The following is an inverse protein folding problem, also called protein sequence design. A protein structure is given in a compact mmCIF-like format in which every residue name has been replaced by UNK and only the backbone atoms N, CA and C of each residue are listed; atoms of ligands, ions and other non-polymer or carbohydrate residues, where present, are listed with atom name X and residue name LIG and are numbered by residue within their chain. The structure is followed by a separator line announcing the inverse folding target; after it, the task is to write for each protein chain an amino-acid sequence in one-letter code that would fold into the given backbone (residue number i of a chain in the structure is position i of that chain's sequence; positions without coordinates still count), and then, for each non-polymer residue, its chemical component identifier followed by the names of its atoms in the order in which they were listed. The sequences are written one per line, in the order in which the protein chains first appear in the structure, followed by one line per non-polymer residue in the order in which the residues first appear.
data_IF_807296971729
#
_entry.id   IF_807296971729
#
_cell.length_a   1.000
_cell.length_b   1.000
_cell.length_c   1.000
_cell.angle_alpha   90.00
_cell.angle_beta   90.00
_cell.angle_gamma   90.00
#
_symmetry.space_group_name_H-M   'P 1'
#
loop_
_entity.id
_entity.type
_entity.pdbx_description
1 polymer ?
#
# COMPACT_ATOMS: atom_id res chain seq x y z
N UNK A 1 13.30 -9.83 21.67
CA UNK A 1 13.10 -8.80 20.89
C UNK A 1 12.34 -9.91 19.74
N UNK A 2 10.88 -9.56 19.30
CA UNK A 2 9.91 -10.31 18.29
C UNK A 2 10.12 -9.75 17.19
N UNK A 3 9.79 -10.67 15.96
CA UNK A 3 9.74 -10.03 14.64
C UNK A 3 8.84 -10.78 14.01
N UNK A 4 7.84 -10.33 12.80
CA UNK A 4 7.39 -11.30 12.09
C UNK A 4 7.12 -10.49 10.80
N UNK A 5 7.63 -11.30 9.47
CA UNK A 5 7.18 -10.39 8.18
C UNK A 5 6.54 -11.83 7.17
N UNK A 6 5.88 -11.23 7.01
CA UNK A 6 4.95 -11.99 5.74
C UNK A 6 5.86 -12.08 4.45
N UNK A 7 6.16 -12.97 3.87
CA UNK A 7 6.55 -12.71 2.49
C UNK A 7 5.73 -12.41 0.85
N UNK A 8 5.99 -11.14 0.71
CA UNK A 8 4.23 -11.16 -0.45
C UNK A 8 4.47 -12.63 -1.86
N UNK A 9 3.16 -12.72 -1.52
CA UNK A 9 3.26 -14.35 -1.85
C UNK A 9 4.06 -15.19 -1.69
N UNK A 10 4.52 -15.74 -0.45
CA UNK A 10 5.38 -16.40 0.04
C UNK A 10 4.91 -17.00 1.54
N UNK A 11 5.64 -16.90 2.63
CA UNK A 11 5.43 -17.68 3.89
C UNK A 11 5.86 -16.31 5.19
N UNK A 12 5.23 -16.71 5.74
CA UNK A 12 5.73 -16.12 7.04
C UNK A 12 7.25 -16.16 7.56
N UNK A 13 7.92 -15.26 7.70
CA UNK A 13 8.88 -15.69 9.29
C UNK A 13 9.02 -14.91 10.19
N UNK A 14 9.31 -15.35 10.96
CA UNK A 14 9.51 -14.83 12.48
C UNK A 14 10.94 -15.07 13.36
N UNK A 15 11.41 -13.68 14.00
CA UNK A 15 12.80 -13.61 14.66
C UNK A 15 12.41 -12.93 15.66
N UNK A 16 12.97 -14.32 16.28
CA UNK A 16 12.79 -13.90 17.83
C UNK A 16 14.75 -13.91 18.28
N UNK A 17 15.16 -13.01 19.29
CA UNK A 17 16.32 -12.45 19.15
C UNK A 17 15.97 -11.12 20.64
N UNK A 18 17.40 -11.50 21.39
CA UNK A 18 17.91 -10.72 22.02
C UNK A 18 19.02 -10.03 21.87
N UNK A 19 19.35 -8.85 22.57
CA UNK A 19 20.65 -7.93 22.90
C UNK A 19 21.07 -7.88 23.98
N UNK A 20 22.54 -7.72 23.46
CA UNK A 20 23.66 -8.09 24.84
C UNK A 20 24.92 -7.29 24.65
N UNK A 21 25.46 -6.57 25.06
CA UNK A 21 26.60 -5.77 24.42
C UNK A 21 26.32 -4.97 23.58
N UNK A 22 25.28 -4.62 22.80
CA UNK A 22 25.49 -4.09 21.69
C UNK A 22 25.50 -5.39 20.41
N UNK A 23 25.12 -6.38 20.42
CA UNK A 23 25.04 -7.63 19.55
C UNK A 23 23.55 -8.52 19.66
N UNK A 24 23.78 -9.18 18.08
CA UNK A 24 22.21 -9.87 18.59
C UNK A 24 22.79 -11.19 18.94
N UNK A 25 21.77 -11.77 20.23
CA UNK A 25 21.90 -13.01 20.83
C UNK A 25 21.15 -13.81 20.66
N UNK A 26 20.91 -14.76 20.82
CA UNK A 26 19.99 -15.87 21.05
C UNK A 26 19.05 -16.03 19.90
N UNK A 27 19.74 -16.08 18.92
CA UNK A 27 19.14 -15.46 17.48
C UNK A 27 18.04 -16.84 16.97
N UNK A 28 16.64 -16.75 16.81
CA UNK A 28 16.09 -18.00 16.52
C UNK A 28 15.16 -17.67 15.18
N UNK A 29 15.42 -17.83 13.97
CA UNK A 29 14.75 -17.52 12.94
C UNK A 29 13.34 -19.24 13.05
N UNK A 30 12.09 -18.78 12.64
CA UNK A 30 10.97 -19.54 12.60
C UNK A 30 10.13 -19.10 11.33
N UNK A 31 8.96 -19.75 11.46
CA UNK A 31 7.81 -19.10 10.26
C UNK A 31 7.14 -21.16 9.77
N UNK A 32 6.44 -20.32 8.72
CA UNK A 32 5.34 -21.59 7.59
C UNK A 32 6.38 -21.78 6.26
N UNK A 33 7.58 -21.34 6.53
CA UNK A 33 8.41 -21.89 5.13
C UNK A 33 8.87 -23.12 5.32
N UNK A 34 9.20 -23.67 3.96
CA UNK A 34 10.13 -24.50 3.73
C UNK A 34 11.94 -25.06 3.58
N UNK A 35 12.27 -25.22 4.21
CA UNK A 35 14.03 -24.97 3.80
C UNK A 35 14.51 -26.45 3.83
N UNK A 36 15.32 -27.15 2.70
CA UNK A 36 16.21 -27.96 2.22
C UNK A 36 17.62 -27.89 2.05
N UNK A 37 18.36 -28.41 3.05
CA UNK A 37 18.19 -29.21 4.23
C UNK A 37 17.49 -28.36 5.36
N UNK A 38 16.80 -29.20 6.47
CA UNK A 38 16.53 -28.29 7.38
C UNK A 38 17.48 -27.69 8.39
N UNK A 39 18.41 -28.30 8.64
CA UNK A 39 19.99 -27.95 9.26
C UNK A 39 20.37 -26.74 8.77
N UNK A 40 20.03 -26.41 7.53
CA UNK A 40 20.80 -25.09 7.25
C UNK A 40 20.03 -23.62 7.92
N UNK A 41 18.78 -24.43 8.84
CA UNK A 41 18.28 -23.02 10.00
C UNK A 41 19.40 -22.63 10.75
N UNK A 42 20.53 -23.43 11.17
CA UNK A 42 21.40 -23.80 12.04
C UNK A 42 22.61 -22.32 11.59
N UNK A 43 22.85 -22.69 10.45
CA UNK A 43 23.70 -22.10 9.72
C UNK A 43 22.67 -20.42 9.55
N UNK A 44 21.97 -20.28 9.45
CA UNK A 44 21.13 -18.80 9.50
C UNK A 44 21.42 -17.96 10.73
N UNK A 45 20.77 -18.79 11.80
CA UNK A 45 20.86 -18.50 13.02
C UNK A 45 22.44 -18.18 13.52
N UNK A 46 23.43 -18.75 13.22
CA UNK A 46 24.47 -19.05 13.29
C UNK A 46 25.01 -17.86 12.62
N UNK A 47 24.65 -17.34 11.20
CA UNK A 47 24.98 -15.95 10.73
C UNK A 47 24.93 -14.84 11.38
N UNK A 48 23.80 -14.76 11.75
CA UNK A 48 23.26 -13.54 12.46
C UNK A 48 23.40 -13.15 13.80
N UNK A 49 23.64 -14.41 14.51
CA UNK A 49 24.06 -14.22 15.91
C UNK A 49 25.61 -13.38 16.13
N UNK A 50 25.75 -12.83 17.08
CA UNK A 50 26.92 -11.86 17.28
C UNK A 50 26.65 -10.67 16.27
N UNK A 51 25.92 -10.26 15.04
CA UNK A 51 25.80 -9.61 14.61
C UNK A 51 25.54 -7.90 15.39
N UNK A 52 26.16 -6.73 15.07
CA UNK A 52 25.70 -5.31 15.87
C UNK A 52 23.87 -4.91 15.55
N UNK A 53 24.07 -4.74 16.61
CA UNK A 53 22.53 -3.95 16.37
C UNK A 53 22.30 -3.27 15.09
N UNK A 54 22.77 -2.52 15.35
CA UNK A 54 23.10 -1.26 13.44
C UNK A 54 23.61 -2.39 12.30
N UNK A 55 23.42 -3.25 12.34
CA UNK A 55 23.55 -4.50 10.93
C UNK A 55 22.58 -3.62 10.02
N UNK A 56 22.64 -3.19 8.74
CA UNK A 56 21.39 -2.82 8.30
C UNK A 56 20.72 -4.31 7.38
N UNK A 57 19.91 -4.28 6.90
CA UNK A 57 19.11 -5.35 6.15
C UNK A 57 20.36 -5.88 5.02
N UNK A 58 20.65 -5.40 4.35
CA UNK A 58 21.72 -5.46 3.41
C UNK A 58 22.94 -6.46 4.25
N UNK A 59 23.28 -5.91 5.12
CA UNK A 59 24.69 -7.07 5.90
C UNK A 59 24.25 -7.90 6.13
N UNK A 60 22.84 -7.83 6.69
CA UNK A 60 22.01 -9.20 7.32
C UNK A 60 21.62 -10.22 6.33
N UNK A 61 21.30 -9.72 5.55
CA UNK A 61 20.82 -10.26 4.08
C UNK A 61 22.31 -11.19 3.42
N UNK A 62 23.16 -10.54 3.20
CA UNK A 62 24.61 -10.74 2.82
C UNK A 62 25.11 -12.13 4.05
N UNK A 63 25.57 -11.90 5.33
CA UNK A 63 25.62 -12.41 6.02
C UNK A 63 24.58 -13.90 6.29
N UNK A 64 23.41 -14.29 6.12
CA UNK A 64 22.60 -14.89 5.93
C UNK A 64 23.19 -16.10 4.59
N UNK A 65 22.90 -15.26 3.34
CA UNK A 65 23.29 -15.57 1.86
C UNK A 65 24.85 -16.38 1.98
N UNK A 66 25.93 -16.04 2.71
CA UNK A 66 27.12 -16.22 2.58
C UNK A 66 27.16 -17.80 3.64
N UNK A 67 26.40 -17.69 4.70
CA UNK A 67 26.62 -18.73 5.37
C UNK A 67 25.57 -20.39 4.85
N UNK A 68 24.54 -20.13 3.84
CA UNK A 68 23.87 -21.21 3.40
C UNK A 68 24.49 -22.14 2.65
N UNK A 69 24.40 -22.87 2.79
CA UNK A 69 24.47 -24.10 2.31
C UNK A 69 24.49 -23.92 0.20
N UNK A 70 25.13 -24.55 -0.60
CA UNK A 70 25.45 -24.38 -2.13
C UNK A 70 24.11 -24.79 -2.54
N UNK A 71 23.70 -26.06 -1.88
CA UNK A 71 22.47 -27.06 -2.29
C UNK A 71 21.60 -26.18 -1.92
N UNK A 72 21.32 -25.19 -0.63
CA UNK A 72 20.15 -25.27 0.00
C UNK A 72 18.88 -24.64 -0.90
N UNK A 73 17.40 -24.89 -0.79
CA UNK A 73 16.41 -24.81 -1.21
C UNK A 73 15.45 -23.90 0.01
N UNK A 74 15.60 -22.30 -0.24
CA UNK A 74 14.17 -21.80 0.34
C UNK A 74 13.22 -21.56 -0.46
N UNK A 75 12.12 -21.75 -0.02
CA UNK A 75 10.80 -22.50 -0.62
C UNK A 75 9.84 -21.19 0.28
N UNK A 76 9.55 -19.85 -0.35
CA UNK A 76 8.46 -18.98 0.23
C UNK A 76 9.05 -17.86 1.17
N UNK A 77 10.67 -17.86 1.40
CA UNK A 77 11.11 -17.14 2.03
C UNK A 77 12.61 -16.99 1.03
N UNK A 78 13.24 -15.66 1.85
CA UNK A 78 14.78 -15.43 1.58
C UNK A 78 15.45 -14.71 1.89
N UNK A 79 16.61 -14.35 2.03
CA UNK A 79 17.83 -13.96 2.66
C UNK A 79 17.74 -12.63 2.99
N UNK A 80 16.86 -11.85 2.04
CA UNK A 80 16.54 -10.30 2.24
C UNK A 80 14.97 -10.38 3.59
N UNK A 81 14.26 -11.54 2.91
CA UNK A 81 12.95 -11.51 4.17
C UNK A 81 13.37 -11.70 5.80
N UNK A 82 14.60 -12.83 5.95
CA UNK A 82 14.91 -12.83 7.50
C UNK A 82 15.71 -11.48 7.61
N UNK A 83 16.37 -10.47 6.56
CA UNK A 83 17.00 -9.40 7.58
C UNK A 83 15.84 -8.31 7.22
N UNK A 84 14.82 -8.61 6.72
CA UNK A 84 13.67 -7.46 7.00
C UNK A 84 12.72 -8.11 7.98
N UNK A 85 12.87 -9.52 8.73
CA UNK A 85 12.23 -10.32 9.96
C UNK A 85 12.94 -9.39 10.66
N UNK A 86 14.77 -9.61 10.57
CA UNK A 86 15.28 -9.75 12.31
C UNK A 86 15.36 -7.54 12.62
N UNK A 87 15.46 -6.90 10.92
CA UNK A 87 15.07 -5.71 11.42
C UNK A 87 13.88 -5.17 12.24
N UNK A 88 12.86 -5.36 12.00
CA UNK A 88 11.63 -5.30 12.75
C UNK A 88 11.54 -5.68 14.00
N UNK A 89 12.38 -7.09 14.09
CA UNK A 89 11.98 -7.73 16.12
C UNK A 89 13.82 -6.39 16.59
N UNK A 90 14.77 -6.10 16.09
CA UNK A 90 15.18 -5.32 16.22
C UNK A 90 14.36 -3.69 16.63
N UNK A 91 13.61 -3.44 15.30
CA UNK A 91 12.76 -2.22 15.45
C UNK A 91 11.74 -2.25 16.79
N UNK A 92 11.64 -3.45 17.62
CA UNK A 92 10.48 -3.59 18.43
C UNK A 92 9.28 -3.17 17.36
N UNK A 93 8.65 -3.29 16.67
CA UNK A 93 7.74 -2.87 15.46
C UNK A 93 6.64 -3.90 15.64
N UNK A 94 5.33 -2.80 15.63
CA UNK A 94 4.42 -3.48 16.23
C UNK A 94 3.97 -4.20 14.41
N UNK A 95 3.11 -5.25 15.03
CA UNK A 95 2.18 -6.17 14.07
C UNK A 95 0.62 -5.68 14.14
N UNK A 96 0.17 -5.73 13.09
CA UNK A 96 -1.21 -5.58 13.08
C UNK A 96 -2.55 -6.11 13.76
N UNK A 97 -1.81 -6.85 14.78
CA UNK A 97 -2.84 -7.68 15.82
C UNK A 97 -2.86 -6.69 17.13
N UNK A 98 -1.85 -5.66 17.60
CA UNK A 98 -1.26 -5.12 18.28
C UNK A 98 -2.60 -3.64 18.88
N UNK A 99 -3.04 -3.95 17.14
CA UNK A 99 -3.88 -2.66 17.06
C UNK A 99 -5.39 -2.97 17.10
N UNK A 100 -6.46 -1.86 17.65
CA UNK A 100 -7.57 -2.29 17.58
C UNK A 100 -7.92 -1.45 16.37
N UNK A 101 -7.97 -1.99 15.47
CA UNK A 101 -8.83 -1.27 14.02
C UNK A 101 -9.91 -0.65 14.12
N UNK A 102 -10.48 0.23 13.57
CA UNK A 102 -11.28 0.80 13.24
C UNK A 102 -11.61 0.82 11.83
N UNK A 103 -13.00 0.25 11.49
CA UNK A 103 -13.02 0.23 9.94
C UNK A 103 -14.23 0.77 9.40
N UNK A 104 -14.49 1.69 8.46
CA UNK A 104 -15.49 2.86 7.91
C UNK A 104 -15.11 2.05 6.72
N UNK A 105 -17.10 2.07 6.29
CA UNK A 105 -16.79 1.89 4.62
C UNK A 105 -18.39 3.31 4.76
N UNK A 106 -18.69 4.47 3.83
CA UNK A 106 -19.46 5.52 4.18
C UNK A 106 -19.53 5.73 2.55
N UNK A 107 -20.50 6.55 2.60
CA UNK A 107 -21.22 7.26 1.64
C UNK A 107 -20.38 8.01 0.66
N UNK A 108 -19.93 7.58 -0.76
CA UNK A 108 -19.21 8.59 -1.51
C UNK A 108 -19.31 10.22 -1.32
N UNK A 109 -18.19 10.28 -1.49
CA UNK A 109 -17.80 11.81 -1.52
C UNK A 109 -17.39 12.55 -2.52
N UNK A 110 -17.17 13.96 -2.92
CA UNK A 110 -16.74 14.73 -3.58
C UNK A 110 -14.90 14.83 -3.42
N UNK A 111 -14.63 14.83 -4.50
CA UNK A 111 -13.08 14.43 -5.04
C UNK A 111 -12.24 15.05 -3.80
N UNK A 112 -12.81 16.75 -3.57
CA UNK A 112 -11.65 17.24 -2.84
C UNK A 112 -11.93 17.12 -1.15
N UNK A 113 -13.14 16.65 -0.65
CA UNK A 113 -13.54 15.94 0.54
C UNK A 113 -12.89 15.10 0.63
N UNK A 114 -12.15 13.62 -0.35
CA UNK A 114 -12.10 12.54 0.12
C UNK A 114 -10.66 13.04 0.21
N UNK A 115 -9.77 13.42 -0.50
CA UNK A 115 -8.74 14.12 -0.34
C UNK A 115 -8.31 14.90 1.00
N UNK A 116 -9.44 15.11 1.58
CA UNK A 116 -9.40 16.05 3.11
C UNK A 116 -9.69 14.75 3.91
N UNK A 117 -10.05 14.08 3.69
CA UNK A 117 -10.15 13.19 4.70
C UNK A 117 -9.18 12.39 4.76
N UNK A 118 -8.37 12.08 3.71
CA UNK A 118 -7.19 10.99 4.24
C UNK A 118 -6.14 12.14 4.71
N UNK A 119 -6.43 13.29 4.69
CA UNK A 119 -5.10 13.92 5.46
C UNK A 119 -5.42 14.19 6.66
N UNK A 120 -6.92 14.79 7.40
CA UNK A 120 -7.54 14.81 8.70
C UNK A 120 -7.19 13.27 9.39
N UNK A 121 -7.44 12.06 8.62
CA UNK A 121 -7.67 10.91 9.48
C UNK A 121 -5.94 10.39 10.02
N UNK A 122 -5.63 10.76 8.89
CA UNK A 122 -4.02 10.38 8.78
C UNK A 122 -3.51 11.18 10.09
N UNK A 123 -3.45 11.96 10.07
CA UNK A 123 -3.07 13.38 11.26
C UNK A 123 -3.57 13.04 12.67
N UNK A 124 -4.81 12.90 12.87
CA UNK A 124 -5.88 12.46 13.89
C UNK A 124 -5.02 10.45 14.36
N UNK A 125 -4.57 10.49 13.91
CA UNK A 125 -3.73 8.70 14.13
C UNK A 125 -2.23 8.89 14.49
N UNK A 126 -1.78 9.97 14.02
CA UNK A 126 -0.25 10.18 14.35
C UNK A 126 -0.47 10.78 15.37
N UNK A 127 -1.56 12.00 16.05
CA UNK A 127 -1.72 12.62 17.00
C UNK A 127 -2.23 11.31 18.18
N UNK A 128 -2.59 10.28 17.94
CA UNK A 128 -3.15 9.66 18.47
C UNK A 128 -4.16 9.73 18.88
N UNK A 129 -5.66 10.63 18.29
CA UNK A 129 -7.04 10.86 18.80
C UNK A 129 -7.67 9.92 17.76
N UNK A 130 -7.21 9.59 16.53
CA UNK A 130 -7.82 8.47 16.22
C UNK A 130 -7.03 6.81 16.71
N UNK A 131 -7.54 5.99 16.71
CA UNK A 131 -6.93 4.33 16.34
C UNK A 131 -6.82 4.40 14.25
N UNK A 132 -5.70 3.06 14.45
CA UNK A 132 -5.29 2.71 13.67
C UNK A 132 -6.66 2.22 12.55
N UNK A 133 -6.69 2.85 11.30
CA UNK A 133 -8.36 2.93 10.53
C UNK A 133 -7.79 2.30 8.88
N UNK A 134 -8.93 1.26 8.29
CA UNK A 134 -9.22 1.53 7.39
C UNK A 134 -10.86 2.18 7.26
N UNK A 135 -10.25 2.50 5.84
CA UNK A 135 -11.33 3.24 5.19
C UNK A 135 -11.46 2.93 3.92
N UNK A 136 -12.60 2.13 3.53
CA UNK A 136 -13.02 1.40 2.17
C UNK A 136 -13.76 2.91 1.72
N UNK A 137 -13.97 3.36 0.49
CA UNK A 137 -14.72 4.50 0.39
C UNK A 137 -15.00 5.26 -1.16
N UNK A 138 -15.88 5.40 -1.75
CA UNK A 138 -16.57 5.91 -2.92
C UNK A 138 -16.33 7.46 -3.92
N UNK A 139 -15.88 7.25 -5.39
CA UNK A 139 -16.13 8.77 -5.50
C UNK A 139 -17.67 9.08 -5.65
N UNK A 140 -18.67 10.09 -5.57
CA UNK A 140 -19.19 10.77 -5.99
C UNK A 140 -19.44 11.67 -7.04
N UNK A 141 -18.44 11.75 -7.91
CA UNK A 141 -18.09 12.78 -9.02
C UNK A 141 -17.09 11.88 -9.80
N UNK A 142 -17.37 11.96 -10.92
CA UNK A 142 -15.85 11.54 -12.22
C UNK A 142 -14.81 12.72 -11.94
N UNK A 143 -13.25 12.10 -11.66
CA UNK A 143 -12.03 12.83 -11.29
C UNK A 143 -11.36 12.56 -11.83
N UNK A 144 -10.08 13.09 -12.01
CA UNK A 144 -8.52 13.09 -12.62
C UNK A 144 -7.69 13.83 -10.96
N UNK A 145 -7.20 12.43 -10.51
CA UNK A 145 -6.32 13.02 -9.43
C UNK A 145 -5.03 13.10 -9.80
N UNK A 146 -4.07 14.26 -9.85
CA UNK A 146 -2.87 14.05 -9.55
C UNK A 146 -1.85 14.00 -8.39
N UNK A 147 -0.90 13.03 -8.85
CA UNK A 147 -0.02 13.06 -7.28
C UNK A 147 1.04 14.60 -7.05
N UNK A 148 1.29 14.36 -5.99
CA UNK A 148 1.72 16.11 -5.25
C UNK A 148 3.02 16.84 -6.07
N UNK A 149 3.80 15.79 -6.74
CA UNK A 149 4.69 16.61 -7.86
C UNK A 149 4.48 16.36 -8.74
N UNK A 150 3.18 16.38 -9.35
CA UNK A 150 2.98 16.12 -10.68
C UNK A 150 3.01 17.38 -11.66
N UNK A 151 3.10 17.85 -13.14
CA UNK A 151 2.44 19.20 -13.08
C UNK A 151 0.96 18.69 -13.80
N UNK A 152 0.58 20.07 -13.07
CA UNK A 152 -0.97 19.96 -13.85
C UNK A 152 -1.13 19.73 -15.81
N UNK A 153 0.00 20.94 -16.10
CA UNK A 153 -0.26 21.16 -17.64
C UNK A 153 0.37 19.88 -18.69
N UNK A 154 1.40 18.75 -17.86
CA UNK A 154 1.73 17.79 -18.42
C UNK A 154 0.70 16.64 -18.48
N UNK A 155 0.17 16.82 -17.09
CA UNK A 155 -0.15 15.52 -16.89
C UNK A 155 -1.87 15.42 -17.58
N UNK A 156 -2.78 16.32 -17.49
CA UNK A 156 -4.51 16.94 -17.70
C UNK A 156 -4.76 17.65 -18.99
N UNK A 157 -5.78 17.31 -19.81
CA UNK A 157 -6.04 18.36 -20.55
C UNK A 157 -7.26 18.82 -20.26
N UNK A 158 -6.92 19.82 -19.17
CA UNK A 158 -8.13 20.76 -18.72
C UNK A 158 -9.17 20.80 -19.64
N UNK A 159 -9.47 21.34 -21.10
CA UNK A 159 -10.17 21.51 -21.65
C UNK A 159 -11.04 20.53 -21.87
N UNK A 160 -11.00 19.28 -22.14
CA UNK A 160 -11.60 17.46 -22.26
C UNK A 160 -12.23 17.47 -20.84
N UNK A 161 -11.11 17.93 -19.59
CA UNK A 161 -11.62 17.62 -18.43
C UNK A 161 -12.94 18.16 -18.07
N UNK A 162 -12.95 19.93 -18.57
CA UNK A 162 -14.08 20.52 -18.33
C UNK A 162 -15.48 20.31 -18.99
N UNK A 163 -15.28 19.59 -20.34
CA UNK A 163 -16.30 19.48 -21.06
C UNK A 163 -16.45 18.04 -20.55
N UNK A 164 -16.09 17.15 -19.94
CA UNK A 164 -16.67 15.85 -19.76
C UNK A 164 -16.86 16.22 -18.32
N UNK A 165 -17.22 16.95 -17.56
CA UNK A 165 -17.42 16.97 -16.14
C UNK A 165 -16.33 16.55 -15.23
N UNK A 166 -15.15 16.45 -15.26
CA UNK A 166 -14.36 15.74 -14.54
C UNK A 166 -13.70 16.77 -13.56
N UNK A 167 -13.69 16.40 -12.32
CA UNK A 167 -12.97 17.46 -11.09
C UNK A 167 -11.15 16.97 -11.33
N UNK A 168 -10.73 18.02 -11.66
CA UNK A 168 -8.85 17.72 -11.25
C UNK A 168 -8.90 18.16 -9.21
N UNK A 169 -8.27 17.14 -9.12
CA UNK A 169 -7.56 17.59 -7.56
C UNK A 169 -6.69 16.74 -7.44
N UNK A 170 -5.46 17.41 -6.53
CA UNK A 170 -4.05 17.10 -6.03
C UNK A 170 -3.90 16.32 -5.03
N UNK A 171 -3.73 14.78 -5.02
CA UNK A 171 -3.72 14.81 -3.77
C UNK A 171 -1.81 14.55 -2.75
N UNK A 172 -2.36 14.79 -1.49
CA UNK A 172 -0.61 15.07 -0.75
C UNK A 172 0.53 14.11 -0.88
N UNK A 173 0.14 12.57 -1.31
CA UNK A 173 0.98 11.73 -1.94
C UNK A 173 1.78 11.70 -3.53
N UNK A 174 2.64 11.13 -3.58
CA UNK A 174 3.26 11.18 -4.51
C UNK A 174 2.89 10.21 -6.25
N UNK A 175 3.13 9.70 -7.11
CA UNK A 175 2.64 9.07 -7.51
C UNK A 175 2.12 9.34 -9.19
N UNK A 176 1.54 8.79 -10.06
CA UNK A 176 0.56 9.19 -11.73
C UNK A 176 -0.08 9.28 -11.16
N UNK A 177 -0.84 10.17 -12.19
CA UNK A 177 -2.40 10.53 -12.23
C UNK A 177 -3.43 9.93 -12.94
N UNK A 178 -4.33 9.60 -11.98
CA UNK A 178 -5.43 8.56 -12.16
C UNK A 178 -6.52 9.32 -12.52
N UNK A 179 -7.48 8.22 -13.18
CA UNK A 179 -8.57 8.72 -13.57
C UNK A 179 -9.82 7.71 -13.10
N UNK A 180 -11.06 8.34 -12.46
CA UNK A 180 -11.81 7.94 -11.83
C UNK A 180 -13.43 8.31 -12.28
N UNK A 181 -13.98 7.06 -11.86
CA UNK A 181 -15.69 7.86 -12.13
C UNK A 181 -16.46 7.33 -11.12
N UNK A 182 -17.74 7.36 -10.83
CA UNK A 182 -18.68 6.95 -10.07
C UNK A 182 -18.43 5.88 -10.22
N UNK A 183 -18.60 4.85 -9.35
CA UNK A 183 -18.67 3.14 -9.91
C UNK A 183 -17.68 1.87 -10.45
N UNK A 184 -16.79 3.02 -10.61
CA UNK A 184 -15.57 2.76 -11.66
C UNK A 184 -14.45 1.94 -10.54
N UNK A 185 -14.22 2.04 -9.82
CA UNK A 185 -13.14 2.10 -8.61
C UNK A 185 -13.43 1.52 -7.13
N UNK A 186 -12.69 0.85 -6.80
CA UNK A 186 -12.69 0.27 -5.24
C UNK A 186 -11.44 0.86 -4.87
N UNK A 187 -11.57 1.75 -3.67
CA UNK A 187 -10.81 3.34 -3.16
C UNK A 187 -10.55 2.52 -1.59
N UNK A 188 -9.42 2.12 -1.15
CA UNK A 188 -9.20 2.34 -0.14
C UNK A 188 -7.96 2.84 0.82
N UNK A 189 -8.50 3.09 2.13
CA UNK A 189 -7.02 3.80 2.71
C UNK A 189 -6.28 3.29 4.30
N UNK A 190 -5.40 3.29 4.95
CA UNK A 190 -4.84 2.92 5.62
C UNK A 190 -4.69 4.06 6.14
N UNK A 191 -4.78 4.15 7.37
CA UNK A 191 -4.08 5.53 8.54
C UNK A 191 -3.50 4.56 9.49
N UNK A 192 -2.25 4.84 9.50
CA UNK A 192 -1.63 3.82 10.28
C UNK A 192 -0.56 4.77 11.33
N UNK A 193 0.35 4.18 12.76
CA UNK A 193 0.85 4.94 12.96
C UNK A 193 2.36 4.11 12.54
N UNK A 194 3.74 5.24 12.64
CA UNK A 194 4.83 4.59 11.97
C UNK A 194 5.58 3.29 12.41
N UNK A 195 4.90 3.26 13.69
CA UNK A 195 5.57 1.57 14.05
C UNK A 195 5.33 0.84 13.25
N UNK A 196 3.62 0.63 12.73
CA UNK A 196 3.39 -0.31 12.04
C UNK A 196 4.41 -0.92 10.83
N UNK A 197 5.22 0.27 10.34
CA UNK A 197 5.98 -0.24 9.29
C UNK A 197 7.48 -0.05 9.54
N UNK A 198 7.69 0.26 10.41
CA UNK A 198 9.35 0.14 11.54
C UNK A 198 9.85 -0.89 10.83
N UNK A 199 11.27 -1.04 10.82
CA UNK A 199 12.28 -1.41 9.89
C UNK A 199 11.84 -2.09 8.53
N UNK A 200 10.85 -1.92 8.09
CA UNK A 200 11.08 -2.07 6.67
C UNK A 200 11.47 -0.73 5.71
N UNK A 201 11.53 -1.37 4.83
CA UNK A 201 12.17 -0.37 3.68
C UNK A 201 10.86 0.50 2.90
N UNK A 202 11.25 1.47 2.21
CA UNK A 202 9.74 2.26 1.52
C UNK A 202 8.94 1.34 0.25
N UNK A 203 9.87 0.21 -0.08
CA UNK A 203 9.20 -0.23 -0.93
C UNK A 203 8.72 -1.41 -0.10
N UNK A 204 8.97 -2.60 0.83
CA UNK A 204 8.53 -3.07 1.70
C UNK A 204 7.36 -2.72 1.99
N UNK A 205 7.27 -1.69 2.83
CA UNK A 205 6.29 -0.59 2.84
C UNK A 205 4.90 -1.39 2.29
N UNK A 206 5.10 -0.53 1.27
CA UNK A 206 3.62 -0.69 0.52
C UNK A 206 3.26 -1.98 0.48
N UNK A 207 4.05 -3.47 -0.42
CA UNK A 207 3.79 -4.55 -0.23
C UNK A 207 3.39 -5.11 0.77
N UNK A 208 3.81 -5.13 2.02
CA UNK A 208 2.91 -4.93 3.36
C UNK A 208 1.80 -4.38 4.07
N UNK A 209 1.49 -3.36 3.50
CA UNK A 209 0.37 -2.69 3.41
C UNK A 209 -0.73 -2.64 2.77
N UNK A 210 -0.31 -3.64 1.56
CA UNK A 210 -1.64 -4.53 0.64
C UNK A 210 -1.88 -6.44 0.69
N UNK A 211 -1.10 -6.65 1.53
CA UNK A 211 -0.98 -7.92 1.37
C UNK A 211 -1.96 -8.62 1.67
N UNK A 212 -2.71 -7.84 2.92
CA UNK A 212 -4.89 -8.52 2.60
C UNK A 212 -5.28 -8.40 1.55
N UNK A 213 -4.98 -7.46 0.69
CA UNK A 213 -5.90 -7.45 -0.70
C UNK A 213 -5.72 -8.42 -1.47
N UNK A 214 -3.86 -9.02 -1.47
CA UNK A 214 -3.75 -10.01 -2.00
C UNK A 214 -4.39 -11.01 -1.64
N UNK A 215 -4.73 -11.51 -0.93
CA UNK A 215 -5.58 -12.45 -0.07
C UNK A 215 -6.89 -12.64 -0.40
N UNK A 216 -7.52 -11.47 -0.51
CA UNK A 216 -9.03 -10.97 -0.28
C UNK A 216 -9.39 -11.58 -1.80
N UNK A 217 -7.87 -11.02 -3.30
CA UNK A 217 -8.35 -11.28 -4.39
C UNK A 217 -8.31 -12.72 -4.77
N UNK A 218 -7.15 -13.30 -3.89
CA UNK A 218 -6.96 -14.64 -4.24
C UNK A 218 -8.49 -15.72 -3.67
N UNK A 219 -8.90 -15.45 -2.72
CA UNK A 219 -10.11 -15.56 -2.38
C UNK A 219 -11.46 -15.57 -2.85
N UNK A 220 -11.30 -14.88 -4.21
CA UNK A 220 -12.24 -13.94 -5.39
C UNK A 220 -12.14 -14.99 -6.46
N UNK A 221 -10.98 -15.85 -6.23
CA UNK A 221 -10.59 -16.76 -7.87
C UNK A 221 -9.62 -15.55 -8.67
N UNK A 222 -9.03 -14.61 -8.38
CA UNK A 222 -8.38 -14.00 -9.02
C UNK A 222 -6.56 -14.14 -8.80
N UNK A 223 -5.91 -14.62 -9.65
CA UNK A 223 -4.89 -14.95 -9.09
C UNK A 223 -3.79 -13.62 -9.01
N UNK A 224 -3.86 -12.34 -7.77
CA UNK A 224 -3.53 -11.18 -7.23
C UNK A 224 -1.78 -11.56 -6.86
N UNK A 225 -1.34 -10.58 -7.71
CA UNK A 225 0.26 -10.65 -6.93
C UNK A 225 0.87 -8.98 -7.34
N UNK A 226 1.68 -9.11 -6.51
CA UNK A 226 2.56 -8.09 -6.33
C UNK A 226 3.60 -7.30 -7.20
N UNK A 227 3.34 -6.29 -7.80
CA UNK A 227 4.90 -5.83 -8.21
C UNK A 227 5.44 -4.59 -8.25
N UNK A 228 6.44 -4.51 -7.73
CA UNK A 228 7.15 -3.04 -7.45
C UNK A 228 7.02 -2.23 -8.43
N UNK A 229 7.00 -1.04 -7.72
CA UNK A 229 7.04 -0.38 -6.58
C UNK A 229 5.39 -0.59 -5.64
N UNK A 230 4.63 -0.61 -6.30
CA UNK A 230 3.28 -0.27 -6.12
C UNK A 230 2.26 -0.66 -6.19
N UNK A 231 2.06 -1.96 -7.37
CA UNK A 231 1.37 -1.78 -8.47
C UNK A 231 0.34 -3.62 -8.11
N UNK A 232 -0.78 -3.65 -7.87
CA UNK A 232 -1.24 -5.23 -7.64
C UNK A 232 -1.51 -4.98 -9.01
N UNK A 233 -1.58 -6.57 -9.52
CA UNK A 233 -1.61 -6.92 -10.81
C UNK A 233 -1.71 -8.51 -10.66
N UNK A 234 -2.51 -8.79 -11.87
CA UNK A 234 -2.90 -10.37 -12.42
C UNK A 234 -2.19 -10.74 -14.04
N UNK A 235 -1.96 -11.77 -13.73
CA UNK A 235 -1.94 -12.34 -15.55
C UNK A 235 -2.33 -11.64 -16.59
N UNK A 236 -3.72 -10.76 -16.68
CA UNK A 236 -4.24 -10.07 -17.26
C UNK A 236 -4.06 -9.14 -17.15
N UNK A 237 -3.53 -8.42 -16.39
CA UNK A 237 -3.30 -6.54 -16.54
C UNK A 237 -3.34 -6.50 -14.66
N UNK A 238 -2.86 -4.72 -15.30
CA UNK A 238 -3.10 -4.09 -13.97
C UNK A 238 -4.33 -3.80 -13.02
N UNK A 239 -4.76 -4.21 -11.87
CA UNK A 239 -5.29 -3.90 -10.95
C UNK A 239 -5.51 -3.06 -10.36
N UNK A 240 -4.59 -2.45 -9.58
CA UNK A 240 -4.62 -1.26 -9.24
C UNK A 240 -3.33 -0.61 -8.70
N UNK A 241 -3.56 0.69 -7.46
CA UNK A 241 -1.85 0.90 -7.60
C UNK A 241 -1.76 1.51 -6.26
N UNK A 242 -0.76 1.78 -5.45
CA UNK A 242 -0.70 2.26 -3.85
C UNK A 242 0.33 3.70 -4.46
N UNK A 243 -0.36 4.60 -3.39
CA UNK A 243 0.83 5.51 -3.14
C UNK A 243 0.68 5.62 -1.07
N UNK A 244 1.59 6.43 -0.99
CA UNK A 244 1.87 6.58 0.29
C UNK A 244 2.63 8.15 0.76
N UNK A 245 2.18 8.09 1.82
CA UNK A 245 2.67 9.86 2.42
C UNK A 245 3.30 9.28 3.95
N UNK A 246 4.21 9.61 4.31
CA UNK A 246 4.70 10.06 5.66
C UNK A 246 4.24 11.45 6.20
N UNK A 247 3.55 11.44 7.53
CA UNK A 247 3.77 12.81 7.71
C UNK A 247 4.29 13.10 8.70
N UNK A 248 4.64 14.82 9.21
CA UNK A 248 5.05 15.24 10.26
C UNK A 248 4.53 14.36 11.67
N UNK A 249 3.52 14.13 11.71
CA UNK A 249 2.76 13.25 13.26
C UNK A 249 3.52 12.25 12.92
N UNK A 250 4.28 11.62 12.32
CA UNK A 250 4.86 10.03 12.26
C UNK A 250 4.09 9.23 11.88
N UNK A 251 2.40 9.28 11.19
CA UNK A 251 1.02 8.26 10.92
C UNK A 251 2.06 8.30 9.23
N UNK A 252 1.47 7.58 8.79
CA UNK A 252 1.53 6.74 7.25
C UNK A 252 0.00 7.10 6.82
N UNK A 253 -0.04 7.62 5.63
CA UNK A 253 -1.02 7.20 4.78
C UNK A 253 -0.74 6.45 3.47
N UNK A 254 -1.52 5.11 3.69
CA UNK A 254 -1.42 4.37 2.30
C UNK A 254 -2.90 4.17 1.91
N UNK A 255 -2.82 4.82 0.07
CA UNK A 255 -3.86 4.21 -0.24
C UNK A 255 -4.06 3.91 -1.32
N UNK A 256 -5.21 3.10 -1.71
CA UNK A 256 -4.76 2.15 -3.18
C UNK A 256 -6.11 2.49 -3.98
N UNK A 257 -6.23 2.58 -5.31
CA UNK A 257 -7.14 2.88 -6.19
C UNK A 257 -6.97 1.22 -7.03
N UNK A 258 -8.15 0.84 -6.99
CA UNK A 258 -8.56 -0.77 -8.10
C UNK A 258 -9.32 -0.44 -9.01
N UNK A 259 -8.73 -0.43 -10.23
CA UNK A 259 -10.16 -0.81 -11.48
C UNK A 259 -11.03 -1.49 -11.51
N UNK A 260 -12.54 -1.18 -10.84
CA UNK A 260 -13.39 -1.95 -11.16
C UNK A 260 -13.98 -2.36 -12.74
N UNK A 261 -14.17 -0.79 -12.93
CA UNK A 261 -14.52 -0.54 -14.32
C UNK A 261 -13.90 0.48 -15.10
N UNK A 262 -13.90 0.71 -15.90
CA UNK A 262 -13.23 1.77 -17.14
C UNK A 262 -13.58 1.96 -18.42
N UNK A 263 -14.21 3.47 -18.52
CA UNK A 263 -14.03 4.18 -19.67
C UNK A 263 -12.72 4.90 -20.56
N UNK A 264 -11.95 3.37 -20.66
CA UNK A 264 -10.65 3.89 -21.47
C UNK A 264 -10.10 4.88 -22.01
N UNK A 265 -11.37 5.22 -23.71
CA UNK A 265 -11.06 6.43 -24.39
C UNK A 265 -11.80 7.54 -23.63
N UNK A 266 -12.33 7.52 -22.97
CA UNK A 266 -12.52 9.04 -21.74
C UNK A 266 -11.56 9.42 -21.23
N UNK A 267 -11.01 8.44 -20.52
CA UNK A 267 -9.55 8.30 -19.85
C UNK A 267 -8.58 9.11 -20.87
N UNK A 268 -8.39 8.63 -21.96
CA UNK A 268 -7.08 8.78 -23.06
C UNK A 268 -7.67 10.48 -23.47
N UNK A 269 -9.04 10.71 -23.38
CA UNK A 269 -9.13 12.47 -24.15
C UNK A 269 -8.71 13.17 -22.49
N UNK A 270 -9.21 12.46 -21.60
CA UNK A 270 -9.04 13.82 -20.30
C UNK A 270 -7.07 13.30 -19.81
N UNK A 271 -6.94 12.34 -19.93
CA UNK A 271 -5.51 12.54 -19.18
C UNK A 271 -4.28 12.88 -20.97
N UNK A 272 -2.96 13.52 -20.17
CA UNK A 272 -2.19 13.83 -21.36
C UNK A 272 -0.90 12.57 -21.48
N UNK A 273 -0.96 11.43 -21.44
CA UNK A 273 -0.28 10.18 -21.58
C UNK A 273 1.11 10.46 -21.78
N UNK A 274 2.26 10.52 -21.13
CA UNK A 274 3.53 11.02 -21.97
C UNK A 274 4.08 10.69 -22.97
N UNK A 275 4.39 11.19 -23.89
CA UNK A 275 5.24 10.71 -25.60
C UNK A 275 6.26 9.82 -24.94
N UNK A 276 6.89 10.14 -23.94
CA UNK A 276 7.96 9.71 -23.86
C UNK A 276 8.02 7.51 -23.35
N UNK A 277 6.26 7.59 -22.75
CA UNK A 277 6.14 5.84 -22.62
C UNK A 277 6.25 5.51 -24.29
N UNK A 278 5.83 6.44 -25.23
CA UNK A 278 5.36 6.37 -26.85
C UNK A 278 6.35 5.87 -27.27
N UNK A 279 7.69 6.37 -27.10
CA UNK A 279 8.84 6.61 -28.28
C UNK A 279 10.13 4.93 -27.70
N UNK A 280 9.70 4.35 -26.39
CA UNK A 280 10.44 3.21 -26.10
C UNK A 280 9.59 1.64 -26.49
N UNK A 281 7.57 2.06 -26.80
CA UNK A 281 7.30 1.18 -27.64
C UNK A 281 5.99 1.89 -28.02
N UNK A 282 5.98 1.60 -29.22
CA UNK A 282 4.78 2.48 -29.97
C UNK A 282 3.45 1.79 -29.72
N UNK A 283 2.52 2.87 -30.02
CA UNK A 283 0.78 3.14 -29.63
C UNK A 283 0.16 2.16 -28.98
N UNK A 284 0.73 0.47 -28.54
CA UNK A 284 0.40 -0.17 -27.49
C UNK A 284 0.74 -0.14 -25.76
N UNK A 285 2.00 1.19 -25.86
CA UNK A 285 2.36 1.49 -24.62
C UNK A 285 1.19 2.35 -23.54
N UNK A 286 0.15 3.28 -23.87
CA UNK A 286 -1.01 3.63 -23.01
C UNK A 286 -2.04 3.12 -22.71
N UNK A 287 -1.96 1.77 -23.35
CA UNK A 287 -3.01 0.55 -22.75
C UNK A 287 -1.73 -0.74 -22.54
N UNK A 288 -1.69 -0.51 -21.55
CA UNK A 288 -0.65 -1.47 -20.43
C UNK A 288 -1.84 -1.75 -19.85
N UNK A 289 -2.39 -3.43 -20.49
CA UNK A 289 -3.83 -3.77 -20.25
C UNK A 289 -4.42 -3.40 -18.44
N UNK A 290 -5.28 -2.78 -17.77
CA UNK A 290 -5.90 -2.44 -17.00
C UNK A 290 -7.05 -3.38 -17.15
N UNK A 291 -6.74 -4.66 -16.48
CA UNK A 291 -7.73 -5.34 -16.50
C UNK A 291 -9.11 -5.69 -15.74
N UNK A 292 -10.33 -4.32 -15.82
CA UNK A 292 -10.89 -3.90 -14.55
C UNK A 292 -11.45 -5.26 -13.49
N UNK A 293 -11.71 -5.62 -12.44
CA UNK A 293 -12.03 -6.31 -10.92
C UNK A 293 -12.98 -7.09 -11.99
N UNK A 294 -13.76 -6.38 -12.30
CA UNK A 294 -15.41 -6.84 -13.19
C UNK A 294 -15.39 -8.05 -14.19
N UNK A 295 -14.29 -7.75 -15.13
CA UNK A 295 -13.93 -8.53 -16.17
C UNK A 295 -13.85 -10.03 -15.40
N UNK A 296 -12.17 -9.75 -14.52
CA UNK A 296 -11.97 -11.03 -14.09
C UNK A 296 -12.85 -12.13 -12.87
N UNK A 297 -13.90 -11.58 -12.31
CA UNK A 297 -14.64 -12.01 -11.59
C UNK A 297 -15.97 -12.13 -11.84
N UNK A 298 -16.47 -11.49 -12.90
CA UNK A 298 -17.56 -11.23 -13.16
C UNK A 298 -18.92 -10.72 -11.28
N UNK A 299 -18.28 -10.67 -10.37
CA UNK A 299 -18.76 -10.49 -9.66
C UNK A 299 -18.88 -8.73 -9.24
N UNK A 300 -20.31 -8.48 -8.65
CA UNK A 300 -20.44 -6.72 -8.29
C UNK A 300 -19.49 -6.16 -7.63
N UNK A 301 -19.38 -5.02 -7.56
CA UNK A 301 -18.18 -3.98 -6.95
C UNK A 301 -18.63 -4.46 -5.04
N UNK A 302 -19.79 -4.14 -5.09
CA UNK A 302 -20.24 -4.62 -3.13
C UNK A 302 -19.66 -6.01 -3.01
N UNK A 303 -19.97 -6.99 -3.67
CA UNK A 303 -19.33 -8.29 -3.10
C UNK A 303 -17.90 -8.19 -3.36
N UNK A 304 -16.95 -7.73 -4.11
CA UNK A 304 -15.71 -7.75 -3.81
C UNK A 304 -15.11 -6.52 -3.11
N UNK A 305 -16.16 -5.42 -2.19
CA UNK A 305 -15.65 -4.86 -1.09
C UNK A 305 -16.00 -5.55 0.06
N UNK A 306 -17.19 -6.35 -0.11
CA UNK A 306 -17.71 -6.82 1.57
C UNK A 306 -16.52 -8.30 1.77
N UNK A 307 -16.07 -8.44 0.67
CA UNK A 307 -14.57 -9.59 0.49
C UNK A 307 -13.67 -9.44 1.32
N UNK A 308 -13.56 -7.89 0.87
CA UNK A 308 -11.96 -7.09 1.29
C UNK A 308 -12.22 -6.77 2.62
N UNK A 309 -13.44 -6.72 3.07
CA UNK A 309 -13.71 -6.00 4.49
C UNK A 309 -13.51 -7.18 5.29
N UNK A 310 -14.17 -8.55 4.46
CA UNK A 310 -14.73 -9.43 5.79
C UNK A 310 -12.80 -10.04 5.92
N UNK A 311 -12.05 -10.19 4.30
CA UNK A 311 -10.74 -10.65 4.74
C UNK A 311 -9.80 -9.78 5.62
N UNK A 312 -9.74 -8.24 5.60
CA UNK A 312 -9.24 -7.45 6.71
C UNK A 312 -9.69 -7.59 7.70
N UNK A 313 -10.77 -8.18 8.50
CA UNK A 313 -11.20 -8.51 9.77
C UNK A 313 -10.91 -9.37 10.25
N UNK A 314 -11.26 -10.70 9.65
CA UNK A 314 -10.43 -11.66 9.72
C UNK A 314 -9.05 -12.28 10.09
N UNK A 315 -8.14 -11.26 9.51
CA UNK A 315 -6.73 -11.61 9.47
C UNK A 315 -6.37 -10.80 10.72
N UNK A 316 -6.80 -9.30 11.05
CA UNK A 316 -6.26 -8.45 11.94
C UNK A 316 -7.03 -8.22 12.98
N UNK A 317 -8.59 -8.56 12.58
CA UNK A 317 -9.60 -7.99 13.59
C UNK A 317 -10.43 -6.58 13.44
N UNK A 318 -10.98 -5.61 14.24
CA UNK A 318 -11.61 -4.77 13.78
C UNK A 318 -13.03 -4.29 14.39
N UNK A 319 -12.99 -2.91 14.59
CA UNK A 319 -14.67 -3.24 14.81
C UNK A 319 -15.66 -1.56 13.86
N UNK A 320 -16.38 -1.73 13.51
CA UNK A 320 -17.12 -0.86 12.50
C UNK A 320 -17.06 0.56 13.04
N UNK A 321 -16.53 1.47 12.49
CA UNK A 321 -16.50 3.13 13.04
C UNK A 321 -16.97 4.04 11.57
N UNK A 322 -17.14 4.87 12.04
CA UNK A 322 -17.28 6.36 10.77
C UNK A 322 -16.34 7.17 11.32
N UNK A 323 -16.50 7.73 9.80
CA UNK A 323 -15.69 9.54 10.22
C UNK A 323 -16.75 10.47 10.99
N UNK A 324 -16.32 11.07 12.24
CA UNK A 324 -17.13 11.67 12.98
C UNK A 324 -17.73 13.19 12.66
N UNK A 325 -18.59 13.79 13.58
CA UNK A 325 -18.79 15.36 12.93
C UNK A 325 -17.70 16.22 12.97
N UNK A 326 -16.96 16.04 13.84
CA UNK A 326 -15.53 17.17 14.07
C UNK A 326 -14.71 16.66 13.07
N UNK A 327 -14.35 15.22 12.72
CA UNK A 327 -13.55 14.82 11.63
C UNK A 327 -14.00 15.27 10.03
N UNK A 328 -15.71 15.17 10.18
CA UNK A 328 -15.61 15.76 8.38
C UNK A 328 -15.65 17.67 8.98
N UNK A 329 -16.46 17.66 9.97
CA UNK A 329 -15.81 19.69 9.78
C UNK A 329 -14.39 19.71 9.37
N UNK A 330 -13.45 19.30 10.03
CA UNK A 330 -12.12 19.32 9.56
C UNK A 330 -11.83 19.40 8.31
N UNK A 331 -12.57 18.12 7.65
CA UNK A 331 -12.10 17.77 6.44
C UNK A 331 -12.81 18.68 5.09
N UNK A 332 -13.50 19.31 5.38
CA UNK A 332 -14.90 20.50 4.71
C UNK A 332 -14.04 21.49 4.68
N UNK A 333 -13.14 22.16 6.37
CA UNK A 333 -12.57 23.39 6.15
C UNK A 333 -11.48 23.25 5.60
N UNK A 334 -10.32 22.08 5.46
CA UNK A 334 -9.23 21.61 4.72
C UNK A 334 -9.94 21.72 3.64
N UNK A 335 -10.85 21.13 3.01
CA UNK A 335 -10.68 20.92 1.41
C UNK A 335 -11.41 22.33 0.63
N UNK A 336 -11.79 23.26 1.13
CA UNK A 336 -12.32 24.47 1.08
C UNK A 336 -11.33 25.42 1.02
N UNK A 337 -9.95 25.09 1.78
CA UNK A 337 -8.66 26.16 2.05
C UNK A 337 -7.64 25.40 1.23
N UNK A 338 -7.55 24.21 1.04
CA UNK A 338 -6.18 23.54 0.25
C UNK A 338 -7.03 22.95 -0.72
N UNK A 339 -7.52 21.94 -0.95
CA UNK A 339 -8.21 21.09 -2.26
C UNK A 339 -8.58 21.09 -2.77
N UNK A 340 -9.54 22.61 -2.74
CA UNK A 340 -10.61 23.15 -3.88
C UNK A 340 -9.63 24.07 -4.73
N UNK A 341 -8.58 24.56 -4.08
CA UNK A 341 -7.87 25.69 -4.43
C UNK A 341 -6.96 25.31 -5.56
N UNK A 342 -7.34 26.37 -6.22
CA UNK A 342 -6.24 26.47 -7.85
C UNK A 342 -4.67 26.70 -7.28
N UNK A 343 -4.31 27.49 -6.58
CA UNK A 343 -3.26 27.70 -5.49
C UNK A 343 -2.55 26.01 -5.67
N UNK A 344 -3.16 25.47 -4.61
CA UNK A 344 -3.11 23.90 -4.50
C UNK A 344 -3.25 23.08 -5.58
N UNK A 345 -3.68 23.01 -6.46
CA UNK A 345 -4.06 22.58 -7.38
C UNK A 345 -2.72 23.16 -8.79
N UNK A 346 -2.33 23.93 -8.70
CA UNK A 346 -1.68 24.18 -9.53
C UNK A 346 0.17 24.14 -9.13
N UNK A 347 0.12 24.04 -7.29
CA UNK A 347 1.29 23.62 -7.15
C UNK A 347 2.69 22.88 -7.48
N UNK A 348 3.99 23.17 -8.03
CA UNK A 348 4.94 22.14 -9.11
C UNK A 348 6.32 22.59 -7.51
N UNK A 349 6.16 21.59 -6.55
CA UNK A 349 6.95 21.86 -5.31
C UNK A 349 8.54 21.76 -6.19
#
# INVERSE_FOLDING_TARGET
MHGEYKVPGGKLVVADLELTDGKLTNVRIAGDFFLEPDSALDDINGAIEGLPRESTAEEIAAAVQAALPSDAQLLGFSPEAIAVTVRRAIAQAASWRDYDWQIIHGEPQHPAMQLALDEVLTNAVGEGTRKPTLRIWEWASPAIIIGSFQSLRNEVDRANAEKYGVTVVRRISGGGAMFVEPESAITYSLYVPGELVQGLSFADSYAFLDEWVLDALKALGIDAFYKPLNDISSPAGKIGGAAQKRLGSGAVLHHVTMSYDMDAEKMVRVLRIGREKLSDKGTASAQKRVDPLRSQTGLSRQEVISKMLDTFVALHGGTRSEVTPEEYAKAEQLAAEKFSTEAWLKRVP
#
